data_IF_494433272993
#
_entry.id   IF_494433272993
#
_cell.length_a   1.000
_cell.length_b   1.000
_cell.length_c   1.000
_cell.angle_alpha   90.00
_cell.angle_beta   90.00
_cell.angle_gamma   90.00
#
_symmetry.space_group_name_H-M   'P 1'
#
loop_
_entity.id
_entity.type
_entity.pdbx_description
1 polymer ?
#
# COMPACT_ATOMS: atom_id res chain seq x y z
N UNK A 1 30.40 10.33 -25.81
CA UNK A 1 29.60 10.28 -24.70
C UNK A 1 28.14 9.94 -24.92
N UNK A 2 27.64 8.50 -24.83
CA UNK A 2 26.80 8.34 -25.03
C UNK A 2 25.31 8.59 -23.75
N UNK A 3 24.94 9.74 -24.00
CA UNK A 3 24.36 10.46 -23.06
C UNK A 3 22.55 9.62 -22.78
N UNK A 4 23.09 8.33 -22.90
CA UNK A 4 21.32 6.94 -22.51
C UNK A 4 20.85 6.83 -21.31
N UNK A 5 19.74 7.86 -20.82
CA UNK A 5 19.21 7.55 -19.74
C UNK A 5 18.46 5.99 -19.06
N UNK A 6 18.92 5.46 -18.06
CA UNK A 6 18.70 4.24 -17.77
C UNK A 6 17.19 4.13 -18.15
N UNK A 7 17.11 2.88 -18.42
CA UNK A 7 15.68 2.33 -18.45
C UNK A 7 14.81 0.67 -18.40
N UNK A 8 14.83 0.76 -17.09
CA UNK A 8 14.33 -0.98 -16.66
C UNK A 8 13.85 -1.45 -17.45
N UNK A 9 14.51 -2.54 -17.79
CA UNK A 9 13.29 -3.79 -18.51
C UNK A 9 12.58 -5.02 -18.26
N UNK A 10 11.71 -5.32 -17.98
CA UNK A 10 10.36 -6.09 -17.23
C UNK A 10 11.34 -7.58 -16.88
N UNK A 11 12.24 -7.98 -17.40
CA UNK A 11 13.22 -9.29 -17.00
C UNK A 11 14.39 -8.92 -16.30
N UNK A 12 14.48 -7.91 -16.45
CA UNK A 12 15.60 -7.71 -15.28
C UNK A 12 15.46 -7.00 -14.05
N UNK A 13 14.27 -7.13 -13.86
CA UNK A 13 14.10 -6.10 -12.82
C UNK A 13 14.19 -6.68 -11.35
N UNK A 14 14.43 -6.95 -10.79
CA UNK A 14 15.12 -7.44 -9.30
C UNK A 14 13.98 -6.97 -8.31
N UNK A 15 12.97 -7.82 -7.63
CA UNK A 15 11.79 -7.97 -6.86
C UNK A 15 12.51 -8.21 -5.26
N UNK A 16 12.44 -7.19 -3.95
CA UNK A 16 12.54 -7.77 -3.02
C UNK A 16 11.06 -7.86 -2.48
N UNK A 17 11.03 -8.36 -0.85
CA UNK A 17 9.91 -8.35 0.08
C UNK A 17 10.45 -7.67 1.19
N UNK A 18 9.29 -6.97 1.65
CA UNK A 18 9.46 -6.33 2.73
C UNK A 18 7.50 -6.61 3.67
N UNK A 19 8.62 -6.52 5.06
CA UNK A 19 7.34 -6.24 6.02
C UNK A 19 7.34 -5.34 6.82
N UNK A 20 6.15 -4.51 6.73
CA UNK A 20 5.80 -3.39 7.75
C UNK A 20 5.32 -3.58 8.69
N UNK A 21 5.09 -3.24 9.78
CA UNK A 21 4.13 -3.21 11.24
C UNK A 21 3.45 -1.64 11.02
N UNK A 22 2.48 -1.82 10.82
CA UNK A 22 1.28 -0.43 11.26
C UNK A 22 1.07 -0.17 12.56
N UNK A 23 1.39 -1.03 13.44
CA UNK A 23 0.76 -0.50 15.10
C UNK A 23 1.45 1.12 15.19
N UNK A 24 0.65 1.74 15.74
CA UNK A 24 0.41 2.78 16.71
C UNK A 24 0.78 4.02 15.15
N UNK A 25 0.97 3.66 13.82
CA UNK A 25 1.65 4.48 12.62
C UNK A 25 0.52 5.19 12.02
N UNK A 26 0.28 6.14 11.73
CA UNK A 26 -0.61 7.15 11.22
C UNK A 26 -1.09 6.04 10.00
N UNK A 27 -2.31 6.13 9.26
CA UNK A 27 -3.06 5.54 8.35
C UNK A 27 -2.13 6.17 6.72
N UNK A 28 -2.30 7.53 6.95
CA UNK A 28 -1.57 8.09 5.76
C UNK A 28 -0.30 7.96 5.45
N UNK A 29 0.70 8.07 6.57
CA UNK A 29 2.26 8.19 6.68
C UNK A 29 2.31 6.56 6.17
N UNK A 30 2.01 5.61 7.02
CA UNK A 30 1.94 4.14 6.77
C UNK A 30 1.61 3.93 4.80
N UNK A 31 0.72 4.66 4.22
CA UNK A 31 0.00 4.45 3.22
C UNK A 31 1.03 5.16 1.65
N UNK A 32 1.45 6.35 2.12
CA UNK A 32 2.66 7.00 1.32
C UNK A 32 3.67 6.50 1.55
N UNK A 33 4.43 5.42 2.60
CA UNK A 33 5.40 5.01 2.56
C UNK A 33 5.60 3.75 1.38
N UNK A 34 4.64 3.16 1.87
CA UNK A 34 4.32 1.98 1.18
C UNK A 34 3.71 1.80 -0.43
N UNK A 35 2.97 3.01 -0.74
CA UNK A 35 3.13 3.23 -2.53
C UNK A 35 4.48 3.52 -2.82
N UNK A 36 4.87 4.58 -2.29
CA UNK A 36 6.66 4.51 -2.94
C UNK A 36 7.44 3.35 -2.83
N UNK A 37 7.58 2.19 -2.10
CA UNK A 37 7.99 1.03 -2.16
C UNK A 37 7.32 0.56 -3.26
N UNK A 38 6.13 0.19 -3.57
CA UNK A 38 5.50 -0.63 -4.19
C UNK A 38 5.37 0.27 -6.09
N UNK A 39 5.87 1.25 -6.00
CA UNK A 39 5.81 2.18 -7.58
C UNK A 39 7.17 2.02 -7.47
N UNK A 40 8.01 1.78 -6.46
CA UNK A 40 10.19 1.53 -7.07
C UNK A 40 10.46 2.59 -7.13
N UNK A 41 9.75 3.96 -5.96
CA UNK A 41 10.50 5.59 -5.95
C UNK A 41 11.82 5.35 -5.26
N UNK A 42 11.84 4.73 -4.27
CA UNK A 42 12.94 4.49 -3.46
C UNK A 42 14.31 4.06 -4.64
N UNK A 43 13.94 3.00 -5.40
CA UNK A 43 15.08 2.61 -6.45
C UNK A 43 16.02 3.84 -7.03
N UNK A 44 17.13 4.10 -7.34
CA UNK A 44 17.81 4.40 -8.42
C UNK A 44 17.38 3.83 -9.74
N UNK A 45 17.21 2.66 -10.18
CA UNK A 45 16.29 2.35 -11.65
C UNK A 45 15.23 2.29 -11.82
N UNK A 46 14.19 2.96 -10.82
CA UNK A 46 12.88 3.89 -11.31
C UNK A 46 12.76 4.63 -12.98
N UNK A 47 11.72 3.44 -13.29
CA UNK A 47 11.16 4.08 -14.67
C UNK A 47 9.73 4.27 -14.61
N UNK A 48 9.14 5.09 -14.72
CA UNK A 48 7.67 5.54 -14.94
C UNK A 48 7.03 4.63 -15.54
N UNK A 49 7.20 3.85 -16.74
CA UNK A 49 6.36 2.98 -17.52
C UNK A 49 6.73 1.64 -17.52
N UNK A 50 7.34 1.39 -16.58
CA UNK A 50 7.74 -0.10 -16.05
C UNK A 50 8.07 -0.09 -14.52
N UNK A 51 6.95 -2.06 -14.21
CA UNK A 51 7.14 -1.39 -13.09
C UNK A 51 8.43 -2.45 -12.14
N UNK A 52 8.95 -1.13 -11.43
CA UNK A 52 10.27 -1.85 -10.48
C UNK A 52 10.15 -1.83 -9.14
N UNK A 53 8.99 -1.84 -8.64
CA UNK A 53 8.60 -2.00 -7.17
C UNK A 53 8.44 -2.77 -6.74
N UNK A 54 8.63 -2.81 -5.42
CA UNK A 54 8.89 -4.14 -4.58
C UNK A 54 7.47 -4.50 -4.26
N UNK A 55 7.36 -6.14 -3.64
CA UNK A 55 6.63 -6.69 -2.56
C UNK A 55 6.88 -5.91 -1.11
N UNK A 56 5.26 -5.47 -0.86
CA UNK A 56 5.34 -5.26 0.74
C UNK A 56 3.89 -5.55 1.90
N UNK A 57 4.38 -6.70 2.83
CA UNK A 57 3.07 -7.09 3.27
C UNK A 57 3.36 -6.35 4.82
N UNK A 58 2.31 -5.84 5.14
CA UNK A 58 1.80 -5.32 5.84
C UNK A 58 1.07 -6.06 7.07
N UNK A 59 1.86 -6.25 8.63
CA UNK A 59 1.19 -6.36 9.51
C UNK A 59 0.30 -5.71 10.57
N UNK A 60 -0.16 -6.52 11.60
CA UNK A 60 -1.27 -5.57 12.66
C UNK A 60 -2.55 -4.20 11.97
N UNK A 61 -2.85 -4.87 11.14
CA UNK A 61 -3.46 -3.84 10.15
C UNK A 61 -4.37 -2.97 10.94
N UNK A 62 -5.12 -3.94 12.43
CA UNK A 62 -6.21 -3.23 12.77
C UNK A 62 -5.40 -1.98 14.40
N UNK A 63 -4.02 -2.49 14.54
CA UNK A 63 -3.80 -1.46 15.25
C UNK A 63 -3.48 -0.12 14.58
N UNK A 64 -3.64 0.29 13.43
CA UNK A 64 -3.41 1.27 12.57
C UNK A 64 -3.80 2.65 13.18
N UNK A 65 -3.23 4.10 13.03
CA UNK A 65 -4.08 4.82 13.83
C UNK A 65 -4.39 5.80 12.81
N UNK A 66 -5.97 6.15 13.31
CA UNK A 66 -6.38 7.16 12.71
C UNK A 66 -6.05 8.55 13.77
N UNK A 67 -5.77 9.68 13.35
CA UNK A 67 -5.48 10.55 13.91
C UNK A 67 -6.76 11.79 13.74
N UNK A 68 -6.49 12.74 14.47
CA UNK A 68 -7.94 14.18 14.99
C UNK A 68 -9.61 13.15 14.45
N UNK A 69 -10.05 13.93 14.07
CA UNK A 69 -11.47 13.13 13.63
C UNK A 69 -11.66 12.20 12.54
N UNK A 70 -10.51 11.46 12.01
CA UNK A 70 -10.68 10.82 11.04
C UNK A 70 -11.73 9.81 10.90
N UNK A 71 -11.90 9.22 12.26
CA UNK A 71 -12.36 7.77 12.75
C UNK A 71 -13.82 8.62 12.41
N UNK A 72 -14.34 9.10 12.47
CA UNK A 72 -15.76 9.43 12.49
C UNK A 72 -16.23 10.31 11.13
N UNK A 73 -15.47 11.07 10.99
CA UNK A 73 -15.67 12.19 9.74
C UNK A 73 -14.98 11.51 8.36
N UNK A 74 -14.02 10.79 8.43
CA UNK A 74 -13.96 10.24 7.04
C UNK A 74 -14.80 9.34 6.35
N UNK A 75 -15.57 9.30 5.85
CA UNK A 75 -16.48 8.39 5.28
C UNK A 75 -16.27 7.84 3.96
N UNK A 76 -16.39 6.60 3.69
CA UNK A 76 -15.99 5.84 2.45
C UNK A 76 -17.58 5.59 1.71
N UNK A 77 -17.48 5.90 0.55
CA UNK A 77 -18.62 5.42 -0.30
C UNK A 77 -18.53 4.38 -1.67
N UNK A 78 -19.55 3.57 -1.38
CA UNK A 78 -19.43 2.50 -2.49
C UNK A 78 -20.72 2.37 -3.01
N UNK A 79 -20.92 2.18 -4.60
CA UNK A 79 -22.28 2.30 -5.02
C UNK A 79 -22.08 1.07 -5.65
N UNK A 80 -23.67 0.10 -5.66
CA UNK A 80 -23.69 -1.06 -6.09
C UNK A 80 -24.33 -0.60 -7.75
N UNK A 81 -24.33 0.30 -8.27
CA UNK A 81 -24.70 0.21 -9.75
C UNK A 81 -26.84 0.38 -9.85
N UNK A 82 -26.92 0.28 -8.81
CA UNK A 82 -28.69 0.37 -8.82
C UNK A 82 -29.25 1.79 -8.60
N UNK A 83 -30.41 1.93 -9.00
CA UNK A 83 -31.35 3.52 -8.00
C UNK A 83 -31.30 3.07 -6.37
N UNK A 84 -30.39 3.96 -6.02
CA UNK A 84 -30.30 3.99 -4.26
C UNK A 84 -29.40 3.14 -3.42
N UNK A 85 -28.38 2.52 -4.77
CA UNK A 85 -27.59 1.86 -4.17
C UNK A 85 -26.11 2.80 -3.61
N UNK A 86 -26.52 3.76 -3.61
CA UNK A 86 -24.98 4.36 -2.10
C UNK A 86 -25.17 3.57 -0.96
N UNK A 87 -24.02 3.59 -0.30
CA UNK A 87 -23.67 2.66 0.42
C UNK A 87 -22.33 3.95 1.04
N UNK A 88 -22.42 3.98 2.58
CA UNK A 88 -21.39 4.61 3.36
C UNK A 88 -20.98 4.03 4.21
N UNK A 89 -19.35 4.33 4.49
CA UNK A 89 -19.23 3.98 5.89
C UNK A 89 -17.92 4.39 6.61
N UNK A 90 -17.94 4.94 7.81
CA UNK A 90 -16.96 5.92 8.68
C UNK A 90 -15.67 4.98 8.73
N UNK A 91 -14.49 5.72 8.39
CA UNK A 91 -13.12 5.18 8.58
C UNK A 91 -12.94 4.14 9.77
N UNK A 92 -13.58 4.38 11.27
CA UNK A 92 -13.43 4.05 12.38
C UNK A 92 -14.21 2.41 12.23
N UNK A 93 -15.71 2.53 11.90
CA UNK A 93 -16.33 1.23 11.44
C UNK A 93 -15.71 0.43 10.50
N UNK A 94 -14.83 0.97 9.52
CA UNK A 94 -14.18 -0.05 8.07
C UNK A 94 -13.28 -0.61 9.16
N UNK A 95 -12.59 0.02 9.89
CA UNK A 95 -11.34 -0.49 10.81
C UNK A 95 -11.80 -1.72 11.32
N UNK A 96 -12.88 -1.38 12.24
CA UNK A 96 -13.32 -2.37 13.12
C UNK A 96 -13.76 -3.70 12.54
N UNK A 97 -14.43 -3.55 10.91
CA UNK A 97 -15.31 -4.28 10.06
C UNK A 97 -14.01 -4.77 9.62
N UNK A 98 -13.32 -4.38 8.79
CA UNK A 98 -12.10 -4.62 8.23
C UNK A 98 -10.94 -4.01 7.55
N UNK A 99 -9.98 -3.81 8.94
CA UNK A 99 -8.81 -3.24 8.87
C UNK A 99 -8.33 -3.41 7.59
N UNK A 100 -7.75 -4.50 6.66
CA UNK A 100 -7.30 -5.08 5.38
C UNK A 100 -7.32 -3.71 4.25
N UNK A 101 -8.95 -3.70 4.43
CA UNK A 101 -9.32 -3.22 3.59
C UNK A 101 -9.33 -1.63 3.53
N UNK A 102 -9.35 -1.23 4.77
CA UNK A 102 -8.99 0.26 5.31
C UNK A 102 -7.45 0.46 4.62
N UNK A 103 -6.47 -0.29 4.64
CA UNK A 103 -5.22 -0.13 4.22
C UNK A 103 -4.92 0.41 2.93
N UNK A 104 -5.39 -1.17 2.16
CA UNK A 104 -5.77 -1.34 0.65
C UNK A 104 -6.32 -0.16 -0.09
N UNK A 105 -7.79 0.29 0.35
CA UNK A 105 -8.26 1.75 0.09
C UNK A 105 -7.07 2.36 0.08
N UNK A 106 -6.61 2.90 1.27
CA UNK A 106 -5.44 4.11 1.23
C UNK A 106 -4.20 3.93 0.02
N UNK A 107 -4.22 2.99 0.25
CA UNK A 107 -2.69 2.61 -0.02
C UNK A 107 -3.19 2.67 -1.84
N UNK A 108 -4.04 2.05 -2.22
CA UNK A 108 -4.66 1.88 -3.81
C UNK A 108 -4.95 3.21 -4.08
N UNK A 109 -5.25 4.16 -3.07
CA UNK A 109 -5.68 5.54 -3.93
C UNK A 109 -4.51 6.72 -3.77
N UNK A 110 -3.31 6.17 -3.03
CA UNK A 110 -2.17 6.89 -3.66
C UNK A 110 -1.14 6.19 -4.63
N UNK A 111 -1.67 5.19 -5.82
CA UNK A 111 -1.03 4.27 -6.71
C UNK A 111 -1.66 4.96 -7.85
N UNK A 112 -0.78 5.25 -8.65
CA UNK A 112 -1.68 5.37 -10.41
C UNK A 112 -2.85 4.57 -10.52
N UNK A 113 -3.97 5.28 -11.35
CA UNK A 113 -4.94 5.09 -12.11
C UNK A 113 -5.16 4.32 -12.95
N UNK A 114 -4.21 3.63 -13.39
CA UNK A 114 -3.88 2.83 -15.17
C UNK A 114 -3.55 1.14 -14.63
N UNK A 115 -3.32 0.81 -15.62
CA UNK A 115 -2.93 -0.34 -15.90
C UNK A 115 -2.11 -0.76 -15.15
N UNK A 116 -1.19 -0.21 -15.23
CA UNK A 116 0.27 -0.06 -14.30
C UNK A 116 0.40 -0.17 -12.46
N UNK A 117 -0.60 0.64 -12.59
CA UNK A 117 -0.72 1.04 -10.49
C UNK A 117 -1.77 -0.22 -10.33
N UNK A 118 -2.45 -0.99 -10.90
CA UNK A 118 -3.39 -2.06 -10.57
C UNK A 118 -2.43 -3.35 -10.17
N UNK A 119 -1.57 -3.08 -11.19
CA UNK A 119 -0.21 -4.10 -11.08
C UNK A 119 0.60 -3.82 -9.77
N UNK A 120 0.81 -2.97 -10.05
CA UNK A 120 1.70 -2.55 -8.47
C UNK A 120 0.96 -2.47 -6.76
N UNK A 121 -0.64 -2.31 -7.07
CA UNK A 121 -1.53 -2.66 -6.29
C UNK A 121 -1.51 -3.83 -5.82
N UNK A 122 -1.65 -5.27 -6.73
CA UNK A 122 -1.39 -6.25 -6.41
C UNK A 122 -0.06 -6.85 -5.71
N UNK A 123 0.65 -6.69 -5.45
CA UNK A 123 2.11 -6.52 -4.73
C UNK A 123 1.91 -6.21 -3.29
N UNK A 124 0.66 -5.64 -2.54
CA UNK A 124 0.35 -5.50 -1.51
C UNK A 124 -0.48 -6.66 -1.13
N UNK A 125 0.75 -7.03 0.22
CA UNK A 125 -0.37 -8.27 0.78
C UNK A 125 -0.71 -7.61 2.66
N UNK A 126 -1.95 -7.49 2.92
CA UNK A 126 -1.85 -6.96 4.43
C UNK A 126 -2.70 -7.93 5.35
N UNK A 127 -2.15 -7.84 6.36
CA UNK A 127 -2.53 -9.29 7.22
C UNK A 127 -3.24 -8.70 8.48
N UNK A 128 -4.42 -9.01 9.13
CA UNK A 128 -4.40 -8.73 10.65
C UNK A 128 -3.57 -9.50 11.57
N UNK A 129 -3.06 -9.03 12.63
CA UNK A 129 -2.31 -10.03 13.65
C UNK A 129 -0.69 -9.50 13.18
N UNK A 130 0.19 -10.07 13.56
CA UNK A 130 1.61 -10.14 13.48
C UNK A 130 1.96 -11.19 12.90
N UNK A 131 1.22 -11.98 12.31
CA UNK A 131 1.38 -13.34 11.14
C UNK A 131 1.02 -13.35 9.95
N UNK A 132 2.08 -13.94 9.04
CA UNK A 132 1.94 -13.76 7.76
C UNK A 132 2.17 -15.11 7.45
N UNK A 133 1.82 -15.55 5.91
CA UNK A 133 1.87 -16.28 5.18
C UNK A 133 2.79 -16.32 4.11
N UNK A 134 3.96 -15.41 4.45
CA UNK A 134 4.67 -15.73 3.24
C UNK A 134 5.92 -15.46 4.01
N UNK A 135 6.06 -16.52 4.70
CA UNK A 135 7.32 -16.79 5.07
C UNK A 135 8.35 -17.20 4.29
N UNK A 136 8.29 -18.57 3.54
CA UNK A 136 9.27 -18.65 2.36
C UNK A 136 9.99 -17.75 1.26
N UNK A 137 9.25 -16.83 1.14
CA UNK A 137 10.22 -14.81 0.76
C UNK A 137 10.95 -14.66 0.88
N UNK A 138 11.20 -14.73 2.52
CA UNK A 138 12.08 -14.44 3.18
C UNK A 138 12.02 -12.91 3.54
N UNK A 139 11.06 -12.16 3.90
CA UNK A 139 10.88 -10.73 3.59
C UNK A 139 12.07 -9.75 4.69
N UNK A 140 12.67 -8.91 4.03
CA UNK A 140 13.08 -7.97 5.11
C UNK A 140 12.09 -7.13 6.10
N UNK A 141 12.79 -6.89 7.26
CA UNK A 141 11.71 -5.77 7.55
C UNK A 141 12.56 -4.39 7.59
N UNK A 142 11.29 -4.04 6.58
CA UNK A 142 11.05 -2.67 6.43
C UNK A 142 10.69 -1.31 7.99
N UNK A 143 11.82 -0.74 8.50
CA UNK A 143 11.15 0.30 8.94
C UNK A 143 11.09 1.40 9.16
N UNK A 144 9.76 2.02 9.04
CA UNK A 144 9.02 3.27 8.27
C UNK A 144 9.46 4.83 8.95
N UNK A 145 10.02 4.39 10.67
CA UNK A 145 9.63 5.85 11.17
C UNK A 145 10.80 6.86 10.92
N UNK A 146 11.83 6.03 10.28
CA UNK A 146 13.09 6.68 9.32
C UNK A 146 12.16 7.23 8.33
N UNK A 147 11.28 7.09 7.58
CA UNK A 147 10.76 7.90 6.04
C UNK A 147 9.80 8.37 6.08
N UNK A 148 9.55 8.90 8.28
CA UNK A 148 8.15 9.22 7.90
C UNK A 148 8.29 10.85 7.99
#
# INVERSE_FOLDING_TARGET
>A
MNKTTYMAKPGEVERKWYVVDATDVPLGRLSAVVASVLRGKNKPTFTPHTDTGDFVIVINAEKVKLTGKKATDKVYYTHSMYPGGLKSITAGELRSKNAVRLIEKSVKGMLPHNTLGRAQGMKLKVFVGAEHTHAAQQPEVLDISGLM
#
